data_IF_740695536886
#
_entry.id   IF_740695536886
#
_cell.length_a   1.000
_cell.length_b   1.000
_cell.length_c   1.000
_cell.angle_alpha   90.00
_cell.angle_beta   90.00
_cell.angle_gamma   90.00
#
_symmetry.space_group_name_H-M   'P 1'
#
loop_
_entity.id
_entity.type
_entity.pdbx_description
1 polymer ?
#
# COMPACT_ATOMS: atom_id res chain seq x y z
N UNK A 1 -18.10 -18.01 -32.26
CA UNK A 1 -17.64 -16.83 -31.37
C UNK A 1 -17.42 -17.06 -29.74
N UNK A 2 -16.27 -17.82 -29.28
CA UNK A 2 -15.54 -17.58 -28.20
C UNK A 2 -14.71 -17.14 -27.96
N UNK A 3 -14.18 -16.55 -28.39
CA UNK A 3 -12.82 -15.75 -27.93
C UNK A 3 -12.92 -14.47 -27.43
N UNK A 4 -14.55 -13.47 -28.04
CA UNK A 4 -14.73 -12.44 -27.59
C UNK A 4 -15.91 -12.57 -26.39
N UNK A 5 -16.24 -13.36 -25.67
CA UNK A 5 -17.08 -13.90 -24.71
C UNK A 5 -16.16 -13.98 -23.54
N UNK A 6 -15.32 -15.12 -23.94
CA UNK A 6 -13.88 -14.95 -22.94
C UNK A 6 -13.38 -13.45 -22.89
N UNK A 7 -13.14 -12.98 -23.69
CA UNK A 7 -13.06 -11.16 -23.04
C UNK A 7 -13.61 -10.22 -22.41
N UNK A 8 -14.85 -10.39 -22.76
CA UNK A 8 -15.98 -9.98 -21.99
C UNK A 8 -15.74 -10.18 -20.56
N UNK A 9 -15.97 -11.60 -20.41
CA UNK A 9 -16.37 -12.39 -18.74
C UNK A 9 -14.47 -12.13 -18.27
N UNK A 10 -13.28 -11.60 -18.89
CA UNK A 10 -12.45 -11.84 -18.31
C UNK A 10 -12.39 -9.85 -18.04
N UNK A 11 -13.17 -9.05 -18.71
CA UNK A 11 -12.93 -7.63 -18.45
C UNK A 11 -14.14 -7.43 -17.57
N UNK A 12 -15.13 -8.21 -17.61
CA UNK A 12 -16.34 -8.12 -16.21
C UNK A 12 -15.79 -8.59 -14.88
N UNK A 13 -14.83 -9.42 -14.90
CA UNK A 13 -14.26 -9.75 -13.68
C UNK A 13 -13.22 -8.92 -13.16
N UNK A 14 -12.47 -8.05 -14.24
CA UNK A 14 -11.40 -7.08 -13.68
C UNK A 14 -12.30 -6.07 -13.27
N UNK A 15 -13.31 -5.51 -13.89
CA UNK A 15 -14.14 -5.00 -13.27
C UNK A 15 -14.81 -4.67 -11.73
N UNK A 16 -15.33 -5.89 -11.66
CA UNK A 16 -15.93 -6.31 -10.33
C UNK A 16 -15.17 -6.60 -9.49
N UNK A 17 -13.52 -6.60 -9.61
CA UNK A 17 -12.46 -6.70 -8.76
C UNK A 17 -11.95 -5.54 -8.33
N UNK A 18 -12.31 -4.34 -9.15
CA UNK A 18 -11.90 -3.25 -9.21
C UNK A 18 -13.01 -2.40 -8.62
N UNK A 19 -14.71 -2.64 -8.42
CA UNK A 19 -16.03 -1.63 -7.74
C UNK A 19 -15.91 -1.99 -6.54
N UNK A 20 -15.47 -3.20 -6.12
CA UNK A 20 -15.53 -3.66 -4.62
C UNK A 20 -13.84 -3.09 -4.10
N UNK A 21 -14.06 -1.86 -4.03
CA UNK A 21 -12.59 -1.50 -3.14
C UNK A 21 -12.07 -1.52 -1.81
N UNK A 22 -12.65 -3.19 -1.63
CA UNK A 22 -12.52 -3.31 -0.01
C UNK A 22 -12.27 -4.96 0.43
N UNK A 23 -11.70 -5.64 -0.67
CA UNK A 23 -11.80 -6.92 -0.43
C UNK A 23 -10.01 -7.67 -1.16
N UNK A 24 -8.88 -7.54 -0.53
CA UNK A 24 -8.01 -8.29 -0.94
C UNK A 24 -6.94 -8.27 -0.07
N UNK A 25 -6.59 -7.06 0.67
CA UNK A 25 -5.94 -7.09 1.55
C UNK A 25 -5.76 -8.15 2.77
N UNK A 26 -6.81 -8.57 3.23
CA UNK A 26 -7.32 -8.77 4.46
C UNK A 26 -7.07 -10.48 4.82
N UNK A 27 -5.88 -10.95 4.28
CA UNK A 27 -5.58 -12.10 4.75
C UNK A 27 -4.67 -13.01 4.05
N UNK A 28 -3.56 -12.26 2.85
CA UNK A 28 -2.20 -12.97 2.62
C UNK A 28 -1.16 -12.26 3.73
N UNK A 29 -1.13 -13.92 4.42
CA UNK A 29 0.39 -13.30 5.11
C UNK A 29 1.69 -13.67 5.28
N UNK A 30 2.86 -13.21 5.66
CA UNK A 30 4.20 -13.43 5.08
C UNK A 30 4.61 -14.70 4.29
N UNK A 31 3.88 -15.71 4.68
CA UNK A 31 4.32 -17.06 4.26
C UNK A 31 3.42 -17.63 3.54
N UNK A 32 2.53 -17.16 2.77
CA UNK A 32 1.80 -17.28 1.78
C UNK A 32 2.33 -16.77 0.43
N UNK A 33 2.26 -18.06 -0.11
CA UNK A 33 2.74 -17.77 -1.63
C UNK A 33 2.46 -16.50 -2.39
N UNK A 34 1.25 -15.93 -2.43
CA UNK A 34 0.99 -14.69 -2.89
C UNK A 34 1.37 -13.53 -2.25
N UNK A 35 1.85 -13.33 -1.46
CA UNK A 35 2.24 -12.55 -0.41
C UNK A 35 3.11 -11.23 -0.99
N UNK A 36 4.27 -12.11 -2.00
CA UNK A 36 4.89 -11.26 -2.98
C UNK A 36 4.42 -10.53 -4.07
N UNK A 37 3.24 -10.90 -3.95
CA UNK A 37 2.14 -10.67 -5.16
C UNK A 37 1.25 -8.88 -4.46
N UNK A 38 0.70 -8.88 -3.79
CA UNK A 38 0.47 -8.02 -2.97
C UNK A 38 1.46 -7.19 -2.66
N UNK A 39 2.90 -7.31 -1.90
CA UNK A 39 3.95 -6.20 -1.52
C UNK A 39 4.16 -6.08 -3.09
N UNK A 40 4.59 -6.63 -4.23
CA UNK A 40 4.38 -5.82 -5.67
C UNK A 40 3.69 -4.76 -5.89
N UNK A 41 1.99 -5.07 -5.55
CA UNK A 41 1.01 -4.60 -5.99
C UNK A 41 1.21 -3.08 -5.16
N UNK A 42 1.03 -3.10 -4.43
CA UNK A 42 1.45 -2.07 -2.96
C UNK A 42 2.75 -1.56 -3.49
N UNK A 43 3.75 -1.70 -3.93
CA UNK A 43 4.86 -0.80 -4.66
C UNK A 43 4.47 -0.10 -6.12
N UNK A 44 3.90 -0.83 -6.24
CA UNK A 44 3.59 -0.40 -7.91
C UNK A 44 2.10 0.70 -7.97
N UNK A 45 1.45 0.83 -7.06
CA UNK A 45 0.45 2.11 -6.17
C UNK A 45 1.35 3.30 -6.06
N UNK A 46 1.91 3.10 -5.24
CA UNK A 46 3.00 3.79 -4.89
C UNK A 46 3.85 4.43 -5.54
N UNK A 47 4.35 4.11 -7.14
CA UNK A 47 5.03 4.66 -8.10
C UNK A 47 4.27 5.07 -9.04
N UNK A 48 3.08 4.79 -8.80
CA UNK A 48 1.68 5.17 -9.89
C UNK A 48 1.55 7.05 -9.02
N UNK A 49 1.60 6.79 -7.26
CA UNK A 49 0.88 8.04 -6.77
C UNK A 49 2.18 9.04 -6.86
N UNK A 50 1.35 10.14 -7.48
CA UNK A 50 2.64 11.31 -8.07
C UNK A 50 2.41 12.51 -6.91
N UNK A 51 1.13 12.95 -6.20
CA UNK A 51 0.61 13.85 -5.21
C UNK A 51 1.13 13.26 -3.48
N UNK A 52 1.68 13.97 -2.73
CA UNK A 52 2.93 13.59 -1.67
C UNK A 52 1.27 13.28 -0.41
N UNK A 53 0.28 13.84 -0.75
CA UNK A 53 -1.13 13.49 0.49
C UNK A 53 -1.50 11.99 0.07
N UNK A 54 -1.48 11.64 -1.60
CA UNK A 54 -1.69 10.55 -2.04
C UNK A 54 -0.83 9.26 -1.66
N UNK A 55 0.35 9.58 -1.87
CA UNK A 55 1.46 8.39 -1.37
C UNK A 55 1.36 8.62 0.36
N UNK A 56 1.28 9.65 1.16
CA UNK A 56 0.88 9.72 2.62
C UNK A 56 -0.11 8.67 2.93
N UNK A 57 -1.03 8.76 2.28
CA UNK A 57 -2.57 7.81 2.28
C UNK A 57 -2.09 6.17 2.11
N UNK A 58 -1.50 6.01 1.16
CA UNK A 58 -1.04 4.93 0.85
C UNK A 58 0.17 4.10 1.77
N UNK A 59 1.23 4.93 2.02
CA UNK A 59 1.91 4.60 3.46
C UNK A 59 1.11 4.26 4.46
N UNK A 60 0.32 4.88 4.79
CA UNK A 60 -0.58 4.60 6.18
C UNK A 60 -1.26 3.47 5.76
N UNK A 61 -2.18 3.27 4.81
CA UNK A 61 -3.03 1.89 4.23
C UNK A 61 -1.88 0.51 4.53
N UNK A 62 -0.48 0.58 4.21
CA UNK A 62 0.37 -0.12 4.14
C UNK A 62 0.72 -0.38 5.64
N UNK A 63 0.80 0.84 6.41
CA UNK A 63 1.24 0.29 8.04
C UNK A 63 0.09 -0.38 8.57
N UNK A 64 -1.06 0.31 8.48
CA UNK A 64 -2.74 -0.71 8.34
C UNK A 64 -2.71 -2.42 8.54
N UNK A 65 -2.08 -2.47 6.97
CA UNK A 65 -2.01 -3.88 6.32
C UNK A 65 -0.97 -4.43 7.36
N UNK A 66 0.03 -4.38 7.56
CA UNK A 66 1.20 -4.56 8.48
C UNK A 66 0.97 -5.02 10.02
N UNK A 67 0.01 -4.14 10.08
CA UNK A 67 -0.30 -4.15 11.77
C UNK A 67 -1.19 -5.39 11.87
N UNK A 68 -2.36 -5.28 11.13
CA UNK A 68 -3.29 -6.89 11.45
C UNK A 68 -2.64 -7.74 10.89
N UNK A 69 -1.42 -7.66 10.04
CA UNK A 69 -0.73 -9.42 9.55
C UNK A 69 0.07 -9.66 11.05
N UNK A 70 0.54 -8.72 11.54
CA UNK A 70 1.34 -8.82 12.93
C UNK A 70 0.46 -9.41 13.87
N UNK A 71 -1.07 -9.01 14.04
CA UNK A 71 -2.02 -9.40 14.89
C UNK A 71 -2.33 -10.81 14.89
N UNK A 72 -2.25 -11.36 13.75
CA UNK A 72 -2.19 -12.72 13.65
C UNK A 72 -1.17 -13.79 13.26
N UNK A 73 -0.08 -13.17 13.40
CA UNK A 73 1.06 -13.94 13.50
C UNK A 73 2.13 -13.78 14.35
N UNK A 74 2.18 -12.81 15.63
CA UNK A 74 2.63 -12.64 16.41
C UNK A 74 3.28 -13.10 17.35
N UNK A 75 2.27 -14.24 18.11
CA UNK A 75 2.51 -15.35 19.04
C UNK A 75 3.30 -16.39 18.22
N UNK A 76 2.77 -16.74 16.75
CA UNK A 76 3.60 -18.21 16.20
C UNK A 76 4.49 -18.03 15.45
N UNK A 77 5.15 -16.81 14.99
CA UNK A 77 6.02 -16.54 14.16
C UNK A 77 6.73 -15.52 14.56
N UNK A 78 7.34 -15.25 15.70
CA UNK A 78 8.07 -14.22 15.94
C UNK A 78 9.26 -13.39 15.04
N UNK A 79 9.73 -14.22 14.23
CA UNK A 79 10.76 -13.54 13.35
C UNK A 79 9.79 -13.06 12.05
N UNK A 80 9.19 -13.52 11.77
CA UNK A 80 8.52 -13.06 10.22
C UNK A 80 7.51 -11.62 11.18
N UNK A 81 7.32 -11.79 12.50
CA UNK A 81 6.43 -10.61 12.88
C UNK A 81 7.07 -9.64 13.33
N UNK A 82 8.57 -9.68 13.50
CA UNK A 82 9.81 -8.87 13.24
C UNK A 82 9.86 -8.25 11.90
N UNK A 83 10.01 -8.69 10.95
CA UNK A 83 9.92 -8.55 9.57
C UNK A 83 8.86 -7.32 9.27
N UNK A 84 8.15 -7.65 9.79
CA UNK A 84 6.22 -6.60 9.70
C UNK A 84 6.43 -5.95 10.21
N UNK A 85 6.40 -5.37 11.88
CA UNK A 85 6.98 -4.34 12.38
C UNK A 85 7.83 -3.59 12.18
N UNK A 86 9.24 -4.27 11.50
CA UNK A 86 10.34 -3.29 10.88
C UNK A 86 9.54 -2.56 9.32
N UNK A 87 8.66 -3.06 8.71
CA UNK A 87 7.93 -2.28 7.45
C UNK A 87 6.69 -1.54 8.12
N UNK A 88 6.43 -1.95 9.15
CA UNK A 88 5.25 -0.67 9.91
C UNK A 88 5.98 0.57 9.96
N UNK A 89 6.85 0.32 10.79
CA UNK A 89 7.45 1.54 11.16
C UNK A 89 8.18 2.49 9.88
N UNK A 90 8.50 1.60 9.22
CA UNK A 90 9.02 2.03 7.59
C UNK A 90 8.12 2.79 6.93
N UNK A 91 7.02 2.10 6.43
CA UNK A 91 5.39 3.00 6.40
C UNK A 91 5.10 4.33 6.76
N UNK A 92 4.70 3.82 8.33
CA UNK A 92 4.52 4.87 9.00
C UNK A 92 5.51 6.58 8.66
N UNK A 93 6.75 6.12 9.22
CA UNK A 93 8.37 7.28 8.92
C UNK A 93 7.63 7.92 7.96
N UNK A 94 7.88 6.72 6.50
CA UNK A 94 7.28 7.24 4.89
C UNK A 94 6.13 8.81 5.16
N UNK A 95 4.89 7.99 5.62
CA UNK A 95 4.15 8.95 5.54
C UNK A 95 4.06 9.85 6.41
N UNK A 96 4.48 10.59 7.21
CA UNK A 96 5.10 11.21 7.63
C UNK A 96 6.17 12.41 7.36
N UNK A 97 6.79 11.80 6.56
CA UNK A 97 7.48 12.47 5.62
C UNK A 97 7.10 13.01 3.85
N UNK A 98 6.17 12.37 3.74
CA UNK A 98 5.52 12.82 2.29
C UNK A 98 4.61 13.60 3.05
N UNK A 99 3.64 14.07 3.80
CA UNK A 99 3.01 14.82 4.69
C UNK A 99 3.54 16.45 4.96
N UNK A 100 5.05 15.94 5.64
CA UNK A 100 5.65 17.24 5.81
C UNK A 100 6.72 17.85 4.40
N UNK A 101 6.89 17.05 3.32
CA UNK A 101 6.66 17.41 1.71
C UNK A 101 5.51 18.52 1.52
N UNK A 102 4.62 18.03 1.51
CA UNK A 102 3.30 18.51 1.16
C UNK A 102 3.32 20.21 1.70
N UNK A 103 3.86 20.23 2.38
CA UNK A 103 3.66 21.44 3.38
C UNK A 103 3.98 22.83 2.37
N UNK A 104 3.70 23.92 2.49
CA UNK A 104 3.95 25.11 2.11
C UNK A 104 5.51 25.61 2.06
N UNK A 105 6.00 25.18 1.00
CA UNK A 105 7.75 24.92 0.98
C UNK A 105 7.83 26.70 1.76
N UNK A 106 9.03 27.24 2.32
CA UNK A 106 9.49 28.27 2.94
C UNK A 106 9.53 29.40 1.79
N UNK A 107 8.33 30.44 2.10
CA UNK A 107 8.89 31.27 0.36
C UNK A 107 10.25 31.97 0.18
N UNK A 108 11.02 31.83 -0.57
CA UNK A 108 11.73 32.23 -0.54
C UNK A 108 11.66 33.66 -0.49
N UNK A 109 11.72 34.46 0.83
CA UNK A 109 11.80 36.10 1.32
C UNK A 109 13.11 36.29 1.31
N UNK A 110 13.85 36.25 0.01
CA UNK A 110 14.84 37.19 0.43
C UNK A 110 14.38 38.28 0.93
N UNK A 111 15.05 38.65 1.69
CA UNK A 111 15.37 39.75 2.76
C UNK A 111 15.97 40.77 2.38
N UNK A 112 15.28 41.71 2.11
CA UNK A 112 15.80 43.19 2.61
C UNK A 112 17.00 43.80 2.39
N UNK A 113 18.06 44.06 1.14
CA UNK A 113 19.25 45.24 1.34
C UNK A 113 18.45 46.09 0.58
#
# INVERSE_FOLDING_TARGET
>A
MGTKAAAFILSLLATVLFATGSFASDGTLPDDPLYQAKISTEEAKLKAAVDPLEKAALHTEFAGNRLAELQEIASEKPGLARGLADRYEASVRAAMNERGGAGPKPGNGRGST
#
